data_IF_212256850002
#
_entry.id   IF_212256850002
#
_cell.length_a   1.000
_cell.length_b   1.000
_cell.length_c   1.000
_cell.angle_alpha   90.00
_cell.angle_beta   90.00
_cell.angle_gamma   90.00
#
_symmetry.space_group_name_H-M   'P 1'
#
loop_
_entity.id
_entity.type
_entity.pdbx_description
1 polymer ?
#
# COMPACT_ATOMS: atom_id res chain seq x y z
N UNK A 1 -1.15 -6.50 -4.07
CA UNK A 1 -1.01 -6.65 -2.60
C UNK A 1 -2.78 -6.82 -1.85
N UNK A 2 -2.85 -7.45 -0.81
CA UNK A 2 -3.66 -7.89 -0.11
C UNK A 2 -4.92 -6.92 0.27
N UNK A 3 -5.40 -5.96 -0.63
CA UNK A 3 -6.35 -5.45 -0.38
C UNK A 3 -7.63 -5.34 -1.66
N UNK A 4 -8.62 -4.86 -1.41
CA UNK A 4 -9.84 -4.53 -2.48
C UNK A 4 -9.36 -4.06 -3.01
N UNK A 5 -8.89 -2.58 -2.99
CA UNK A 5 -8.68 -1.23 -3.94
C UNK A 5 -7.70 -0.42 -3.54
N UNK A 6 -6.48 -0.58 -4.17
CA UNK A 6 -4.77 0.19 -3.86
C UNK A 6 -5.27 1.78 -3.53
N UNK A 7 -6.15 2.37 -4.15
CA UNK A 7 -6.45 3.72 -4.23
C UNK A 7 -7.19 4.06 -2.93
N UNK A 8 -7.71 3.15 -2.40
CA UNK A 8 -8.81 3.69 -1.05
C UNK A 8 -7.31 3.45 -0.19
N UNK A 9 -6.66 1.98 -0.51
CA UNK A 9 -6.04 1.61 0.80
C UNK A 9 -4.82 3.19 0.83
N UNK A 10 -4.36 3.11 0.10
CA UNK A 10 -3.55 4.85 -0.07
C UNK A 10 -4.16 6.08 1.23
N UNK A 11 -5.43 6.21 0.44
CA UNK A 11 -6.02 7.19 0.91
C UNK A 11 -6.19 7.13 1.96
N UNK A 12 -6.48 5.81 2.27
CA UNK A 12 -7.03 5.59 4.36
C UNK A 12 -5.50 5.17 5.21
N UNK A 13 -4.01 4.88 4.61
CA UNK A 13 -3.15 5.24 5.25
C UNK A 13 -2.70 6.65 5.80
N UNK A 14 -2.98 7.54 4.53
CA UNK A 14 -2.64 9.05 4.82
C UNK A 14 -3.53 9.52 5.88
N UNK A 15 -4.89 8.97 5.62
CA UNK A 15 -5.65 9.86 6.78
C UNK A 15 -6.20 9.31 7.95
N UNK A 16 -5.53 7.85 8.58
CA UNK A 16 -6.32 6.81 9.78
C UNK A 16 -5.17 5.90 9.94
N UNK A 17 -3.92 6.23 9.56
CA UNK A 17 -3.09 5.01 10.12
C UNK A 17 -1.69 5.90 9.87
N UNK A 18 -0.75 5.79 11.34
CA UNK A 18 0.88 5.91 11.77
C UNK A 18 0.73 5.06 12.97
N UNK A 19 2.17 4.76 12.61
CA UNK A 19 3.12 4.38 13.25
C UNK A 19 3.90 5.45 14.21
N UNK A 20 4.06 5.59 15.40
CA UNK A 20 4.60 6.64 16.24
C UNK A 20 4.14 8.22 15.66
N UNK A 21 3.44 8.61 14.97
CA UNK A 21 3.45 9.62 13.88
C UNK A 21 3.63 9.54 12.58
N UNK A 22 4.44 8.51 12.17
CA UNK A 22 4.58 8.39 10.69
C UNK A 22 3.51 7.46 10.22
N UNK A 23 3.50 8.07 8.51
CA UNK A 23 2.54 6.86 7.95
C UNK A 23 3.38 6.90 6.30
N UNK A 24 3.00 5.92 5.26
CA UNK A 24 3.71 6.08 4.61
C UNK A 24 2.80 6.14 3.24
N UNK A 25 3.38 7.02 1.93
CA UNK A 25 2.48 7.31 0.42
C UNK A 25 2.77 6.11 -0.35
N UNK A 26 2.10 5.75 -0.82
CA UNK A 26 2.44 5.14 -2.26
C UNK A 26 1.58 5.30 -3.44
N UNK A 27 2.02 5.33 -4.93
CA UNK A 27 1.24 5.60 -5.68
C UNK A 27 0.24 3.89 -6.03
N UNK A 28 -0.98 4.48 -6.29
CA UNK A 28 -1.51 3.13 -7.43
C UNK A 28 -1.58 3.02 -8.52
N UNK A 29 -1.62 1.63 -8.59
CA UNK A 29 -1.67 1.51 -9.80
C UNK A 29 -2.10 1.11 -11.17
N UNK A 30 -3.40 1.36 -10.78
CA UNK A 30 -4.73 1.60 -11.89
C UNK A 30 -4.22 2.91 -12.80
N UNK A 31 -4.09 4.13 -12.71
CA UNK A 31 -3.41 5.20 -13.59
C UNK A 31 -2.05 4.81 -14.52
N UNK A 32 -1.18 3.85 -13.75
CA UNK A 32 -0.50 3.39 -14.91
C UNK A 32 -0.91 2.62 -16.04
N UNK A 33 -2.25 1.99 -16.34
CA UNK A 33 -3.05 0.95 -17.15
C UNK A 33 -3.86 1.77 -18.12
N UNK A 34 -3.80 1.79 -19.15
CA UNK A 34 -5.20 1.87 -20.02
C UNK A 34 -6.20 1.43 -20.38
N UNK A 35 -6.34 0.41 -20.02
CA UNK A 35 -7.18 -0.73 -19.62
C UNK A 35 -8.05 -0.49 -18.38
N UNK A 36 -9.46 -0.04 -18.27
CA UNK A 36 -9.99 -0.32 -17.12
C UNK A 36 -9.92 -1.45 -16.00
N UNK A 37 -9.81 -1.05 -15.14
CA UNK A 37 -10.00 -2.11 -14.16
C UNK A 37 -8.89 -2.78 -13.81
N UNK A 38 -7.71 -3.10 -14.63
CA UNK A 38 -5.89 -3.31 -14.32
C UNK A 38 -5.54 -2.47 -12.92
N UNK A 39 -4.99 -3.57 -12.33
CA UNK A 39 -3.72 -2.50 -11.16
C UNK A 39 -4.22 -2.07 -10.25
N UNK A 40 -5.80 -2.42 -10.16
CA UNK A 40 -6.67 -2.25 -9.46
C UNK A 40 -6.32 -2.14 -7.55
N UNK A 41 -5.54 -3.66 -7.49
CA UNK A 41 -5.40 -3.94 -6.09
C UNK A 41 -3.54 -4.22 -6.13
N UNK A 42 -2.90 -3.04 -7.16
CA UNK A 42 -1.54 -2.80 -7.41
C UNK A 42 -1.03 -1.72 -6.73
N UNK A 43 0.10 -1.33 -6.65
CA UNK A 43 0.74 0.25 -5.94
C UNK A 43 2.07 -0.05 -6.41
N UNK A 44 3.02 1.30 -6.59
CA UNK A 44 4.44 1.30 -7.07
C UNK A 44 4.80 1.58 -6.08
N UNK A 45 6.00 1.64 -5.49
CA UNK A 45 7.38 1.76 -4.70
C UNK A 45 8.08 2.46 -5.19
N UNK A 46 8.66 3.46 -4.60
CA UNK A 46 10.10 3.97 -5.25
C UNK A 46 11.11 4.20 -4.45
N UNK A 47 12.29 3.26 -4.59
CA UNK A 47 13.87 2.81 -3.77
C UNK A 47 14.25 4.64 -3.87
N UNK A 48 13.38 5.47 -3.31
CA UNK A 48 14.74 6.76 -3.16
C UNK A 48 14.81 7.36 -1.78
N UNK A 49 14.69 6.85 -0.76
CA UNK A 49 15.36 6.78 0.44
C UNK A 49 16.56 6.43 0.60
N UNK A 50 16.99 7.15 1.96
CA UNK A 50 17.66 6.18 2.85
C UNK A 50 17.91 4.94 3.30
N UNK A 51 18.40 3.97 3.67
CA UNK A 51 18.13 2.31 3.87
C UNK A 51 17.41 2.64 5.36
N UNK A 52 17.10 3.19 6.10
CA UNK A 52 16.93 3.15 7.31
C UNK A 52 15.50 3.50 7.24
N UNK A 53 14.70 4.58 6.41
CA UNK A 53 13.79 5.01 6.34
C UNK A 53 12.94 3.96 5.46
N UNK A 54 13.81 3.55 4.92
CA UNK A 54 13.42 2.13 3.61
C UNK A 54 12.75 1.33 4.84
N UNK A 55 13.20 0.89 5.28
CA UNK A 55 12.88 0.16 6.37
C UNK A 55 11.70 0.10 7.30
N UNK A 56 12.14 1.62 7.93
CA UNK A 56 10.67 2.15 8.48
C UNK A 56 9.67 1.66 7.70
N UNK A 57 9.51 2.46 6.61
CA UNK A 57 8.59 2.38 5.40
C UNK A 57 7.86 1.16 5.07
N UNK A 58 8.70 0.27 5.32
CA UNK A 58 8.20 -1.16 5.20
C UNK A 58 7.39 -1.87 6.22
N UNK A 59 7.74 -1.33 7.62
CA UNK A 59 7.44 -1.75 9.08
C UNK A 59 5.90 -0.94 8.92
N UNK A 60 6.23 0.31 8.39
CA UNK A 60 4.66 0.82 8.38
C UNK A 60 3.49 0.14 7.36
N UNK A 61 4.19 -0.17 6.47
CA UNK A 61 3.47 -0.62 5.32
C UNK A 61 2.46 -2.25 5.29
N UNK A 62 3.78 -2.69 6.42
CA UNK A 62 3.43 -4.36 6.86
C UNK A 62 1.96 -4.62 7.49
N UNK A 63 2.41 -3.29 9.05
CA UNK A 63 1.34 -2.75 10.11
C UNK A 63 0.13 -2.31 9.07
N UNK A 64 0.22 -1.46 8.34
CA UNK A 64 -0.83 -0.93 7.47
C UNK A 64 -1.53 -1.79 6.69
N UNK A 65 -1.02 -3.15 5.99
CA UNK A 65 -1.67 -3.97 5.39
C UNK A 65 -2.45 -5.37 6.23
N UNK A 66 -2.39 -5.27 7.40
CA UNK A 66 -2.62 -6.24 8.15
C UNK A 66 -3.71 -5.73 8.88
N UNK A 67 -3.56 -4.22 8.97
CA UNK A 67 -4.65 -3.56 9.70
C UNK A 67 -5.79 -2.68 8.95
N UNK A 68 -5.85 -2.96 7.77
CA UNK A 68 -6.86 -2.12 7.12
C UNK A 68 -8.12 -2.69 6.81
N UNK A 69 -9.16 -2.11 7.34
CA UNK A 69 -10.40 -3.00 6.75
C UNK A 69 -10.74 -3.51 5.77
N UNK A 70 -10.17 -3.22 4.27
CA UNK A 70 -10.16 -3.87 2.88
C UNK A 70 -9.29 -4.53 2.58
N UNK A 71 -8.85 -5.29 3.75
CA UNK A 71 -7.49 -6.16 3.42
C UNK A 71 -8.66 -7.70 3.21
N UNK A 72 -8.02 -8.09 2.01
CA UNK A 72 -8.55 -9.44 1.26
C UNK A 72 -7.22 -10.37 1.74
N UNK A 73 -8.10 -11.67 2.26
CA UNK A 73 -7.13 -12.94 2.00
C UNK A 73 -6.16 -13.23 0.67
N UNK A 74 -5.22 -13.22 0.90
CA UNK A 74 -4.23 -13.60 -0.32
C UNK A 74 -4.42 -14.90 -0.59
N UNK A 75 -4.66 -15.10 -2.00
CA UNK A 75 -5.20 -16.15 -2.24
C UNK A 75 -3.60 -16.77 -2.65
N UNK A 76 -3.11 -18.06 -1.63
CA UNK A 76 -2.41 -18.96 -1.41
C UNK A 76 -1.58 -19.05 -3.01
N UNK A 77 -0.42 -18.62 -3.13
CA UNK A 77 0.33 -18.95 -4.41
C UNK A 77 0.78 -20.40 -4.45
N UNK A 78 -0.12 -21.51 -5.00
CA UNK A 78 -0.36 -23.00 -5.63
C UNK A 78 1.16 -22.94 -5.99
#
# INVERSE_FOLDING_TARGET
MPVDDAEKFVIWMLLNYDINGETMMAAPAEGFYGTPGLGKNEARLAYVLNNEDLVKAMKILKGALEAYPGRVEPVSAQ
#
